data_IF_615732165458
#
_entry.id   IF_615732165458
#
_cell.length_a   1.000
_cell.length_b   1.000
_cell.length_c   1.000
_cell.angle_alpha   90.00
_cell.angle_beta   90.00
_cell.angle_gamma   90.00
#
_symmetry.space_group_name_H-M   'P 1'
#
loop_
_entity.id
_entity.type
_entity.pdbx_description
1 polymer ?
#
# COMPACT_ATOMS: atom_id res chain seq x y z
N UNK A 1 -23.16 -5.49 13.13
CA UNK A 1 -22.29 -4.13 13.83
C UNK A 1 -21.02 -4.05 12.51
N UNK A 2 -20.96 -3.15 11.78
CA UNK A 2 -19.34 -3.31 11.40
C UNK A 2 -17.85 -3.36 11.85
N UNK A 3 -17.41 -4.16 12.54
CA UNK A 3 -16.09 -4.00 12.95
C UNK A 3 -15.19 -3.19 12.61
N UNK A 4 -14.60 -3.00 11.57
CA UNK A 4 -13.66 -1.97 10.84
C UNK A 4 -14.22 -0.52 11.93
N UNK A 5 -15.25 -0.50 11.27
CA UNK A 5 -15.99 0.77 12.20
C UNK A 5 -16.04 1.05 13.49
N UNK A 6 -16.37 -0.15 14.33
CA UNK A 6 -16.52 -0.19 15.77
C UNK A 6 -15.16 -0.07 16.51
N UNK A 7 -13.99 -0.45 15.83
CA UNK A 7 -12.71 -0.81 16.13
C UNK A 7 -12.23 0.57 15.59
N UNK A 8 -12.68 1.45 14.67
CA UNK A 8 -12.31 2.66 13.87
C UNK A 8 -10.64 2.18 13.40
N UNK A 9 -10.74 0.80 12.71
CA UNK A 9 -9.31 0.56 12.27
C UNK A 9 -8.24 1.68 10.97
N UNK A 10 -9.50 2.13 10.31
CA UNK A 10 -9.07 3.31 9.40
C UNK A 10 -8.49 4.41 9.89
N UNK A 11 -8.71 4.86 11.46
CA UNK A 11 -7.48 6.00 11.88
C UNK A 11 -6.41 5.38 12.35
N UNK A 12 -6.17 4.25 12.13
CA UNK A 12 -4.99 3.20 12.97
C UNK A 12 -4.00 3.36 11.56
N UNK A 13 -4.19 2.75 10.83
CA UNK A 13 -3.97 2.57 9.27
C UNK A 13 -3.67 4.12 8.86
N UNK A 14 -4.77 5.15 8.94
CA UNK A 14 -4.36 6.79 8.81
C UNK A 14 -3.16 7.31 9.17
N UNK A 15 -2.85 6.55 10.47
CA UNK A 15 -1.32 7.42 11.16
C UNK A 15 -0.31 6.96 10.20
N UNK A 16 0.03 6.15 9.44
CA UNK A 16 0.90 5.68 7.98
C UNK A 16 1.02 6.67 7.24
N UNK A 17 0.20 7.29 6.92
CA UNK A 17 -0.23 8.16 5.61
C UNK A 17 0.87 9.38 5.64
N UNK A 18 1.76 9.65 7.02
CA UNK A 18 2.79 10.50 7.34
C UNK A 18 4.02 10.00 6.46
N UNK A 19 3.88 8.72 6.33
CA UNK A 19 5.02 8.12 5.75
C UNK A 19 5.05 8.41 4.26
N UNK A 20 3.42 7.74 3.43
CA UNK A 20 3.32 7.52 2.79
C UNK A 20 3.62 9.56 1.92
N UNK A 21 3.15 10.35 2.57
CA UNK A 21 3.28 12.08 2.49
C UNK A 21 5.27 12.12 2.17
N UNK A 22 5.99 11.24 3.27
CA UNK A 22 7.46 11.82 3.20
C UNK A 22 8.35 10.94 1.70
N UNK A 23 7.63 9.44 1.26
CA UNK A 23 7.97 9.24 0.64
C UNK A 23 7.57 9.91 -0.70
N UNK A 24 6.52 10.11 -0.90
CA UNK A 24 5.78 10.66 -1.80
C UNK A 24 7.09 12.31 -2.67
N UNK A 25 7.52 12.82 -1.51
CA UNK A 25 8.52 14.58 -1.69
C UNK A 25 9.59 13.81 -1.90
N UNK A 26 10.24 12.47 -1.73
CA UNK A 26 11.06 12.67 -1.60
C UNK A 26 11.53 11.92 -3.29
N UNK A 27 10.41 11.33 -4.13
CA UNK A 27 10.41 11.55 -5.56
C UNK A 27 10.81 12.78 -5.84
N UNK A 28 11.77 12.96 -7.54
CA UNK A 28 11.22 14.15 -8.00
C UNK A 28 10.00 14.48 -8.54
N UNK A 29 10.46 16.04 -8.66
CA UNK A 29 8.66 16.53 -8.96
C UNK A 29 8.12 16.15 -10.56
N UNK A 30 7.19 16.21 -10.48
CA UNK A 30 6.25 15.47 -11.52
C UNK A 30 5.16 16.02 -11.79
N UNK A 31 5.04 16.90 -12.87
CA UNK A 31 3.68 17.56 -13.08
C UNK A 31 2.62 16.68 -13.51
N UNK A 32 1.39 16.95 -12.69
CA UNK A 32 0.27 15.90 -13.09
C UNK A 32 0.63 14.46 -13.16
N UNK A 33 1.55 13.95 -12.32
CA UNK A 33 1.76 12.49 -13.03
C UNK A 33 0.34 11.25 -12.93
N UNK A 34 0.44 10.45 -13.57
CA UNK A 34 -0.66 9.15 -13.81
C UNK A 34 0.15 8.07 -12.56
N UNK A 35 -0.51 7.97 -11.66
CA UNK A 35 0.05 6.71 -10.47
C UNK A 35 -1.03 5.80 -10.57
N UNK A 36 0.09 4.83 -10.70
CA UNK A 36 -0.72 3.33 -10.23
C UNK A 36 -0.76 2.80 -9.14
N UNK A 37 -1.70 2.56 -8.02
CA UNK A 37 -1.72 2.29 -6.38
C UNK A 37 -2.34 0.21 -6.84
N UNK A 38 -1.28 -0.07 -6.50
CA UNK A 38 -1.81 -1.88 -6.38
C UNK A 38 -1.91 -2.32 -4.44
N UNK A 39 -3.07 -2.72 -4.18
CA UNK A 39 -3.26 -3.13 -3.53
C UNK A 39 -4.51 -2.10 -3.02
N UNK A 40 -4.78 -0.69 -3.82
CA UNK A 40 -6.04 0.16 -2.74
C UNK A 40 -6.44 0.57 -1.89
N UNK A 41 -7.26 -0.82 -1.62
CA UNK A 41 -7.83 -1.38 -0.04
C UNK A 41 -8.64 -0.58 -0.40
N UNK A 42 -9.16 0.30 0.80
CA UNK A 42 -10.67 1.44 1.29
C UNK A 42 -10.23 2.82 0.85
N UNK A 43 -8.75 2.94 -0.05
CA UNK A 43 -8.29 4.09 -0.73
C UNK A 43 -7.75 5.05 0.16
N UNK A 44 -7.11 5.33 1.35
CA UNK A 44 -6.71 6.07 2.14
C UNK A 44 -5.47 6.84 1.43
N UNK A 45 -4.77 6.11 0.94
CA UNK A 45 -3.52 6.35 0.44
C UNK A 45 -3.55 6.64 -1.46
N UNK A 46 -4.81 6.42 -1.98
CA UNK A 46 -5.33 6.59 -3.40
C UNK A 46 -5.45 7.81 -2.65
N UNK A 47 -6.35 8.62 -1.87
CA UNK A 47 -7.16 9.93 -1.88
C UNK A 47 -5.83 10.94 -1.86
N UNK A 48 -5.10 10.62 -0.71
CA UNK A 48 -3.36 11.05 -0.33
C UNK A 48 -2.56 11.38 -1.50
N UNK A 49 -2.27 10.18 -2.12
CA UNK A 49 -1.68 10.63 -3.54
C UNK A 49 -2.14 11.48 -4.39
N UNK A 50 -3.16 11.37 -4.72
CA UNK A 50 -4.35 11.85 -5.95
C UNK A 50 -4.32 14.06 -5.42
N UNK A 51 -4.42 14.16 -3.72
CA UNK A 51 -4.02 15.25 -3.33
C UNK A 51 -2.75 16.13 -3.67
N UNK A 52 -1.35 14.99 -3.27
CA UNK A 52 -0.24 15.29 -3.02
C UNK A 52 0.58 15.25 -4.87
N UNK A 53 -0.03 14.65 -5.71
CA UNK A 53 0.46 14.20 -6.80
C UNK A 53 -0.16 16.35 -7.82
N UNK A 54 -1.35 15.94 -7.40
CA UNK A 54 -2.77 17.09 -8.35
C UNK A 54 -2.86 16.08 -9.42
N UNK A 55 -2.09 14.24 -9.89
CA UNK A 55 -2.29 13.84 -11.31
C UNK A 55 -3.60 12.92 -10.71
N UNK A 56 -3.57 11.94 -12.17
CA UNK A 56 -4.01 10.77 -11.72
C UNK A 56 -3.73 9.70 -11.42
N UNK A 57 -4.70 9.12 -10.20
CA UNK A 57 -4.81 8.20 -9.71
C UNK A 57 -5.34 6.99 -10.01
N UNK A 58 -5.27 6.03 -10.32
CA UNK A 58 -5.67 4.69 -10.56
C UNK A 58 -5.10 3.52 -9.63
N UNK A 59 -6.35 2.96 -8.67
CA UNK A 59 -6.54 2.57 -7.90
C UNK A 59 -6.92 0.74 -8.31
N UNK A 60 -6.33 -0.30 -7.89
CA UNK A 60 -6.98 -1.97 -8.33
C UNK A 60 -6.42 -2.78 -6.63
N UNK A 61 -7.73 -3.40 -6.74
CA UNK A 61 -7.85 -4.57 -6.21
C UNK A 61 -8.42 -5.66 -6.15
N UNK A 62 -8.08 -6.27 -5.49
CA UNK A 62 -8.51 -7.94 -5.61
C UNK A 62 -10.13 -8.15 -5.27
N UNK A 63 -10.26 -7.09 -3.86
CA UNK A 63 -11.17 -7.35 -3.10
C UNK A 63 -12.61 -6.71 -3.26
N UNK A 64 -13.73 -6.75 -3.87
CA UNK A 64 -14.34 -6.18 -4.34
C UNK A 64 -15.07 -5.40 -3.12
N UNK A 65 -15.39 -5.44 -1.90
CA UNK A 65 -15.52 -4.82 -1.39
C UNK A 65 -14.66 -3.93 -0.47
N UNK A 66 -13.42 -3.85 -0.56
CA UNK A 66 -12.13 -2.37 -0.82
C UNK A 66 -12.72 -1.45 -1.86
N UNK A 67 -12.44 -1.97 -3.29
CA UNK A 67 -13.03 -1.44 -3.88
C UNK A 67 -14.40 -0.42 -4.26
N UNK A 68 -15.65 -1.06 -3.61
CA UNK A 68 -16.80 -0.60 -3.11
C UNK A 68 -16.96 0.73 -2.25
N UNK A 69 -15.83 0.45 -1.41
CA UNK A 69 -15.38 1.77 -0.13
C UNK A 69 -14.61 2.89 -1.03
N UNK A 70 -13.69 2.38 -1.63
CA UNK A 70 -13.09 3.15 -2.32
C UNK A 70 -13.66 4.01 -2.94
N UNK A 71 -14.45 3.61 -4.07
CA UNK A 71 -15.16 4.72 -4.87
C UNK A 71 -16.77 5.06 -4.23
N UNK A 72 -17.03 4.87 -2.79
CA UNK A 72 -17.69 5.88 -2.37
C UNK A 72 -17.25 7.03 -1.88
N UNK A 73 -15.60 6.67 -1.11
CA UNK A 73 -15.00 8.03 -0.85
C UNK A 73 -14.52 8.43 -2.35
N UNK A 74 -14.55 8.34 -3.25
CA UNK A 74 -14.32 9.13 -4.11
C UNK A 74 -15.43 9.96 -4.44
N UNK A 75 -16.42 9.53 -4.62
CA UNK A 75 -17.53 10.13 -4.96
C UNK A 75 -17.72 11.42 -3.64
N UNK A 76 -17.69 10.78 -2.48
CA UNK A 76 -18.08 11.90 -1.06
C UNK A 76 -16.78 12.86 -1.25
N UNK A 77 -15.66 12.16 -1.58
CA UNK A 77 -14.17 13.38 -2.33
C UNK A 77 -14.66 14.74 -3.31
N UNK A 78 -15.53 14.19 -4.52
CA UNK A 78 -15.89 15.02 -5.23
C UNK A 78 -14.40 14.64 -6.07
N UNK A 79 -13.49 13.57 -6.37
CA UNK A 79 -12.59 13.48 -7.03
C UNK A 79 -12.39 12.68 -7.91
N UNK A 80 -14.03 12.21 -8.67
CA UNK A 80 -14.12 11.02 -9.61
C UNK A 80 -13.23 12.22 -11.00
N UNK A 81 -12.89 13.25 -11.05
CA UNK A 81 -11.73 13.27 -12.18
C UNK A 81 -10.86 12.90 -11.96
N UNK A 82 -9.94 12.82 -10.90
CA UNK A 82 -8.27 12.42 -10.67
C UNK A 82 -8.44 10.58 -10.19
N UNK A 83 -9.91 10.44 -9.89
CA UNK A 83 -9.40 9.28 -9.24
C UNK A 83 -10.64 8.34 -9.60
N UNK A 84 -9.80 7.16 -10.33
CA UNK A 84 -10.37 5.63 -10.87
C UNK A 84 -9.94 4.41 -10.00
N UNK A 85 -11.22 3.65 -9.08
CA UNK A 85 -10.64 2.54 -9.22
C UNK A 85 -11.44 0.92 -9.54
N UNK A 86 -10.59 0.43 -9.77
CA UNK A 86 -10.52 -1.09 -10.62
C UNK A 86 -10.68 -2.12 -9.71
N UNK A 87 -11.95 -3.34 -9.90
CA UNK A 87 -11.85 -4.67 -9.47
C UNK A 87 -11.20 -5.21 -10.80
N UNK A 88 -9.70 -5.59 -9.99
CA UNK A 88 -8.61 -6.28 -10.94
C UNK A 88 -7.27 -6.79 -10.23
N UNK A 89 -6.87 -7.91 -10.41
CA UNK A 89 -5.25 -7.95 -10.39
C UNK A 89 -3.79 -7.67 -11.16
N UNK A 90 -3.49 -7.21 -10.44
CA UNK A 90 -2.20 -6.81 -10.79
C UNK A 90 -1.52 -7.53 -12.26
N UNK A 91 -1.87 -9.18 -12.19
CA UNK A 91 -1.62 -9.78 -13.24
C UNK A 91 -2.75 -10.05 -14.14
N UNK A 92 -3.85 -9.73 -14.23
CA UNK A 92 -4.96 -9.80 -15.03
C UNK A 92 -5.49 -8.52 -15.65
N UNK A 93 -4.60 -7.17 -15.51
CA UNK A 93 -5.08 -6.04 -16.03
C UNK A 93 -4.95 -5.79 -17.83
N UNK A 94 -5.37 -4.77 -18.07
CA UNK A 94 -5.73 -4.14 -19.42
C UNK A 94 -5.23 -3.27 -20.31
N UNK A 95 -3.69 -2.42 -18.89
CA UNK A 95 -3.13 -1.41 -19.02
C UNK A 95 -2.31 -1.54 -20.20
N UNK A 96 -1.73 -0.51 -21.08
CA UNK A 96 -1.12 -0.53 -21.61
C UNK A 96 0.49 -0.65 -21.14
N UNK A 97 1.59 -0.87 -22.19
CA UNK A 97 2.86 -1.10 -21.47
C UNK A 97 3.18 1.06 -21.36
N UNK A 98 4.12 0.69 -20.63
CA UNK A 98 4.82 2.26 -20.61
C UNK A 98 3.58 3.34 -20.21
N UNK A 99 2.45 2.99 -19.80
CA UNK A 99 1.56 4.16 -19.53
C UNK A 99 1.46 4.89 -18.11
N UNK A 100 1.86 4.39 -17.02
CA UNK A 100 2.03 4.86 -15.56
C UNK A 100 3.31 5.76 -15.41
N UNK A 101 3.32 7.10 -14.93
CA UNK A 101 4.63 7.55 -14.23
C UNK A 101 5.79 7.09 -12.90
N UNK A 102 4.20 6.46 -11.89
CA UNK A 102 4.77 6.18 -10.81
C UNK A 102 3.96 4.64 -10.60
N UNK A 103 4.26 4.13 -10.24
CA UNK A 103 3.52 2.56 -9.51
C UNK A 103 4.03 3.14 -7.96
N UNK A 104 2.91 2.67 -7.54
CA UNK A 104 2.55 2.41 -5.71
C UNK A 104 1.95 1.75 -4.90
N UNK A 105 2.62 1.24 -4.17
CA UNK A 105 2.18 -0.42 -3.35
C UNK A 105 2.69 -0.47 -1.69
N UNK A 106 1.69 -0.47 -0.97
CA UNK A 106 1.79 -0.50 0.47
C UNK A 106 1.48 -1.92 1.18
N UNK A 107 2.11 -2.55 1.33
CA UNK A 107 1.79 -3.90 1.87
C UNK A 107 1.42 -4.91 1.61
N UNK A 108 1.42 -5.12 -0.18
CA UNK A 108 1.19 -6.16 -0.92
C UNK A 108 1.87 -6.84 -1.47
N UNK A 109 3.04 -6.76 -1.88
CA UNK A 109 3.82 -7.37 -2.23
C UNK A 109 4.68 -8.81 -1.91
N UNK A 110 4.69 -8.72 -0.91
CA UNK A 110 5.38 -10.06 0.02
C UNK A 110 4.05 -10.95 -0.22
N UNK A 111 3.09 -10.74 -0.56
CA UNK A 111 1.51 -11.92 -0.66
C UNK A 111 1.48 -12.53 -2.33
N UNK A 112 2.48 -11.71 -2.87
CA UNK A 112 2.71 -11.99 -4.34
C UNK A 112 3.81 -12.46 -4.60
N UNK A 113 4.05 -13.24 -5.86
CA UNK A 113 5.03 -13.56 -6.78
C UNK A 113 6.23 -12.29 -6.87
N UNK A 114 6.89 -11.59 -6.11
CA UNK A 114 7.80 -10.53 -6.41
C UNK A 114 8.01 -10.63 -7.80
N UNK A 115 8.84 -11.29 -8.51
CA UNK A 115 9.54 -11.46 -9.75
C UNK A 115 8.70 -11.18 -10.66
N UNK A 116 7.38 -11.55 -10.81
CA UNK A 116 6.00 -11.67 -11.48
C UNK A 116 5.83 -10.05 -11.09
N UNK A 117 6.11 -9.67 -10.00
CA UNK A 117 5.29 -7.97 -9.49
C UNK A 117 6.00 -7.38 -10.21
N UNK A 118 7.52 -7.17 -10.43
CA UNK A 118 8.98 -6.39 -11.08
C UNK A 118 8.50 -6.51 -12.46
N UNK A 119 8.47 -7.55 -13.16
CA UNK A 119 8.03 -7.93 -14.80
C UNK A 119 7.00 -6.82 -14.87
N UNK A 120 5.69 -7.14 -14.63
CA UNK A 120 4.55 -6.69 -14.69
C UNK A 120 4.84 -4.89 -14.53
N UNK A 121 5.06 -4.20 -12.97
CA UNK A 121 6.12 -2.89 -12.93
C UNK A 121 6.33 -2.07 -13.85
N UNK A 122 7.53 -3.22 -14.21
CA UNK A 122 8.12 -2.68 -15.25
C UNK A 122 7.45 -2.37 -16.68
N UNK A 123 6.69 -3.52 -17.28
CA UNK A 123 5.94 -3.31 -18.10
C UNK A 123 5.26 -2.01 -18.44
N UNK A 124 4.72 -1.60 -17.35
CA UNK A 124 3.41 -0.38 -16.92
C UNK A 124 4.27 0.81 -16.98
N UNK A 125 5.51 0.68 -15.91
CA UNK A 125 5.72 1.87 -15.94
C UNK A 125 6.11 2.54 -17.41
N UNK A 126 6.48 4.06 -17.38
CA UNK A 126 6.81 5.03 -18.34
C UNK A 126 8.39 4.61 -18.27
N UNK A 127 9.63 5.14 -19.37
CA UNK A 127 10.79 5.12 -19.20
C UNK A 127 11.25 6.10 -18.12
N UNK A 128 12.24 5.48 -17.28
CA UNK A 128 12.91 6.18 -16.27
C UNK A 128 10.64 7.02 -15.00
N UNK A 129 10.53 5.67 -15.09
CA UNK A 129 9.15 6.09 -14.44
C UNK A 129 9.47 5.44 -12.56
N UNK A 130 8.69 5.63 -12.23
CA UNK A 130 8.99 5.28 -10.65
C UNK A 130 8.19 4.04 -9.76
N UNK A 131 9.02 3.32 -9.09
CA UNK A 131 8.42 1.98 -7.69
C UNK A 131 8.42 2.49 -6.45
N UNK A 132 7.46 2.76 -5.92
CA UNK A 132 7.54 2.79 -4.48
C UNK A 132 7.09 1.34 -3.56
N UNK A 133 7.66 1.35 -3.02
CA UNK A 133 7.37 -0.14 -2.74
C UNK A 133 7.49 0.29 -0.63
N UNK A 134 6.44 -0.23 0.31
CA UNK A 134 5.88 -0.30 1.57
C UNK A 134 6.17 -1.39 2.06
N UNK A 135 6.87 -2.27 2.25
CA UNK A 135 7.28 -3.22 3.23
C UNK A 135 7.92 -3.78 3.93
N UNK A 136 7.96 -4.73 4.29
CA UNK A 136 8.50 -5.17 5.88
C UNK A 136 10.14 -5.02 5.38
N UNK A 137 11.12 -4.54 6.30
CA UNK A 137 12.37 -4.45 6.27
C UNK A 137 12.91 -6.42 5.39
N UNK A 138 12.60 -7.18 6.16
CA UNK A 138 12.88 -8.43 5.38
C UNK A 138 12.99 -8.51 3.99
N UNK A 139 11.56 -8.31 3.70
CA UNK A 139 11.11 -8.60 2.02
C UNK A 139 12.13 -7.36 1.89
N UNK A 140 12.19 -6.23 1.82
CA UNK A 140 12.80 -5.34 0.83
C UNK A 140 14.18 -5.86 0.53
N UNK A 141 14.87 -5.71 1.85
CA UNK A 141 16.26 -6.28 1.55
C UNK A 141 16.58 -7.57 0.98
N UNK A 142 15.98 -8.40 0.98
CA UNK A 142 15.38 -9.88 -0.08
C UNK A 142 15.48 -10.09 -0.89
N UNK A 143 14.61 -8.64 -1.38
CA UNK A 143 14.36 -8.07 -3.17
C UNK A 143 15.82 -7.31 -3.81
N UNK A 144 16.08 -6.38 -2.65
CA UNK A 144 16.87 -4.95 -3.25
C UNK A 144 17.89 -5.90 -3.99
N UNK A 145 18.47 -6.81 -3.76
CA UNK A 145 19.95 -6.90 -4.57
C UNK A 145 19.09 -7.95 -5.79
N UNK A 146 18.29 -8.19 -6.18
CA UNK A 146 17.43 -8.50 -7.69
C UNK A 146 16.92 -7.22 -8.53
N UNK A 147 16.77 -6.11 -8.13
CA UNK A 147 16.29 -5.14 -8.78
C UNK A 147 16.81 -5.17 -10.12
N UNK A 148 18.38 -4.67 -10.10
CA UNK A 148 18.50 -4.78 -11.45
C UNK A 148 18.38 -6.05 -12.41
N UNK A 149 18.48 -7.03 -12.30
CA UNK A 149 17.59 -8.72 -12.67
C UNK A 149 16.26 -8.30 -13.33
N UNK A 150 15.10 -7.02 -13.03
CA UNK A 150 14.36 -6.69 -13.30
C UNK A 150 14.28 -5.27 -13.96
N UNK A 151 15.76 -4.55 -14.09
CA UNK A 151 15.52 -3.46 -14.48
C UNK A 151 15.36 -2.63 -14.17
N UNK A 152 15.40 -2.58 -12.76
CA UNK A 152 14.94 -1.21 -11.63
C UNK A 152 16.60 -0.69 -10.87
N UNK A 153 16.61 0.14 -10.38
CA UNK A 153 17.64 0.89 -9.58
C UNK A 153 17.03 1.67 -8.49
N UNK A 154 17.48 1.02 -7.05
CA UNK A 154 17.45 1.74 -6.03
C UNK A 154 17.71 3.71 -5.88
N UNK A 155 16.75 4.34 -5.71
CA UNK A 155 17.33 5.57 -5.78
C UNK A 155 17.09 5.80 -4.14
N UNK A 156 15.93 5.75 -3.35
CA UNK A 156 16.52 5.96 -2.06
C UNK A 156 15.59 4.89 -1.34
N UNK A 157 16.22 5.16 0.19
CA UNK A 157 15.50 4.31 1.32
C UNK A 157 14.93 5.13 2.64
N UNK A 158 14.02 4.65 2.81
CA UNK A 158 13.65 5.28 4.13
C UNK A 158 13.29 4.00 5.35
N UNK A 159 13.87 3.66 6.15
CA UNK A 159 12.93 3.09 7.30
C UNK A 159 12.37 3.56 8.19
N UNK A 160 11.30 2.98 8.59
CA UNK A 160 10.23 3.47 9.30
C UNK A 160 10.74 3.75 10.91
N UNK A 161 10.64 4.30 11.66
CA UNK A 161 10.77 4.26 12.76
C UNK A 161 10.91 2.71 13.66
N UNK A 162 11.31 2.06 14.25
CA UNK A 162 11.37 0.89 14.89
C UNK A 162 9.88 0.53 15.73
N UNK A 163 9.78 -0.57 15.63
CA UNK A 163 8.26 -0.78 15.94
C UNK A 163 6.70 0.41 16.00
N UNK A 164 7.04 0.99 14.74
CA UNK A 164 6.35 1.75 14.16
C UNK A 164 4.84 1.35 14.02
N UNK A 165 4.67 -0.19 13.35
CA UNK A 165 3.63 -1.15 13.28
C UNK A 165 2.97 -1.88 14.84
N UNK A 166 3.82 -1.79 15.67
CA UNK A 166 3.34 -2.16 16.92
C UNK A 166 2.76 -0.71 18.02
N UNK A 167 3.71 0.47 18.18
CA UNK A 167 3.19 1.22 17.99
C UNK A 167 2.10 2.07 17.65
N UNK A 168 1.98 2.43 16.13
CA UNK A 168 1.29 2.98 15.43
C UNK A 168 -0.03 2.81 15.47
N UNK A 169 -0.41 0.98 15.37
CA UNK A 169 -1.46 -0.14 15.31
C UNK A 169 -1.01 -0.84 16.17
N UNK A 170 -0.55 -1.82 16.41
CA UNK A 170 -0.97 -3.07 16.98
C UNK A 170 -1.67 -3.15 18.76
N UNK A 171 -0.63 -2.63 19.21
CA UNK A 171 -1.15 -1.68 20.48
C UNK A 171 -2.33 -0.80 20.65
N UNK A 172 -2.63 0.02 19.57
CA UNK A 172 -3.68 0.63 19.68
C UNK A 172 -5.01 -0.23 19.50
N UNK A 173 -4.91 -0.97 18.53
CA UNK A 173 -5.78 -1.81 17.95
C UNK A 173 -6.21 -3.22 19.51
N UNK A 174 -5.25 -3.40 19.93
CA UNK A 174 -5.53 -4.24 20.99
C UNK A 174 -5.80 -3.90 22.12
N UNK A 175 -6.35 -2.65 22.67
CA UNK A 175 -6.76 -1.73 23.62
C UNK A 175 -8.24 -1.70 22.82
N UNK A 176 -8.07 -1.27 21.91
CA UNK A 176 -9.58 -1.23 21.37
C UNK A 176 -10.36 -2.74 21.20
N UNK A 177 -9.91 -3.70 21.17
CA UNK A 177 -10.07 -4.97 20.72
C UNK A 177 -10.57 -5.58 22.20
N UNK A 178 -10.06 -5.14 23.25
CA UNK A 178 -10.25 -5.11 24.54
C UNK A 178 -11.71 -4.40 24.91
N UNK A 179 -11.97 -3.41 24.92
CA UNK A 179 -12.71 -2.67 25.03
C UNK A 179 -13.75 -2.78 24.42
N UNK A 180 -13.76 -3.15 23.32
CA UNK A 180 -14.99 -3.94 22.36
C UNK A 180 -15.45 -5.34 23.10
N UNK A 181 -14.30 -6.30 23.64
CA UNK A 181 -15.03 -7.38 24.47
C UNK A 181 -15.69 -7.31 25.17
N UNK A 182 -15.12 -6.13 26.18
CA UNK A 182 -15.81 -5.92 27.32
C UNK A 182 -17.17 -4.94 27.49
N UNK A 183 -17.07 -4.79 26.66
CA UNK A 183 -18.81 -3.67 26.37
C UNK A 183 -19.67 -4.86 26.12
N UNK A 184 -19.30 -5.86 24.74
CA UNK A 184 -20.08 -6.69 24.02
C UNK A 184 -19.87 -7.99 24.44
N UNK A 185 -19.25 -8.63 25.23
CA UNK A 185 -19.12 -10.06 25.90
C UNK A 185 -19.22 -10.95 24.73
N UNK A 186 -19.87 -12.08 25.26
CA UNK A 186 -19.98 -13.06 24.02
C UNK A 186 -20.78 -12.94 22.49
N UNK A 187 -21.40 -11.57 22.58
CA UNK A 187 -22.07 -11.24 21.54
C UNK A 187 -21.14 -11.03 20.17
N UNK A 188 -19.36 -10.38 20.85
CA UNK A 188 -18.81 -9.78 20.49
C UNK A 188 -17.66 -11.05 19.15
N UNK A 189 -18.29 -12.54 19.21
CA UNK A 189 -17.67 -13.04 18.51
C UNK A 189 -18.13 -12.80 16.81
N UNK A 190 -16.76 -12.75 16.58
CA UNK A 190 -17.15 -12.69 14.94
C UNK A 190 -15.85 -13.03 13.81
N UNK A 191 -15.86 -13.36 12.98
CA UNK A 191 -14.73 -14.15 11.97
C UNK A 191 -13.92 -12.73 11.77
N UNK A 192 -13.97 -11.55 12.08
CA UNK A 192 -13.42 -10.20 11.47
C UNK A 192 -12.45 -9.97 12.62
N UNK A 193 -13.72 -9.88 14.06
CA UNK A 193 -12.48 -9.91 15.45
C UNK A 193 -11.36 -10.47 15.32
N UNK A 194 -12.03 -11.95 15.21
CA UNK A 194 -10.80 -12.79 15.57
C UNK A 194 -9.60 -13.14 14.87
N UNK A 195 -9.98 -12.24 13.22
CA UNK A 195 -8.56 -12.05 12.47
C UNK A 195 -7.75 -10.64 12.90
N UNK A 196 -8.55 -9.61 13.75
CA UNK A 196 -7.87 -8.43 14.15
C UNK A 196 -7.11 -9.47 15.01
N UNK A 197 -7.60 -9.61 16.27
CA UNK A 197 -6.96 -10.19 17.74
C UNK A 197 -5.37 -11.09 16.83
N UNK A 198 -5.39 -11.79 15.82
CA UNK A 198 -4.45 -12.81 15.06
C UNK A 198 -3.05 -11.92 14.98
N UNK A 199 -3.88 -10.85 14.23
CA UNK A 199 -2.43 -9.33 13.36
C UNK A 199 -2.18 -9.51 14.64
N UNK A 200 -2.30 -8.46 15.76
CA UNK A 200 -2.68 -8.38 16.66
C UNK A 200 -1.35 -9.15 18.23
N UNK A 201 -1.62 -9.96 17.91
CA UNK A 201 -0.80 -11.19 18.64
C UNK A 201 0.72 -11.68 17.90
N UNK A 202 0.19 -11.89 16.63
CA UNK A 202 1.39 -11.94 15.42
C UNK A 202 2.83 -10.58 15.14
N UNK A 203 1.67 -9.40 15.81
CA UNK A 203 3.38 -8.27 15.68
C UNK A 203 3.62 -8.09 16.80
N UNK A 204 2.75 -8.44 18.00
CA UNK A 204 3.09 -8.32 19.52
C UNK A 204 4.01 -9.71 20.06
N UNK A 205 4.21 -10.68 19.25
CA UNK A 205 5.23 -11.55 19.29
C UNK A 205 6.42 -11.54 19.01
N UNK A 206 6.71 -10.53 17.49
CA UNK A 206 7.66 -10.19 17.26
C UNK A 206 7.86 -9.24 16.05
N UNK A 207 8.08 -8.00 17.32
CA UNK A 207 7.78 -6.38 16.41
C UNK A 207 8.74 -6.19 15.41
N UNK A 208 9.88 -6.37 15.89
CA UNK A 208 11.15 -6.74 15.00
C UNK A 208 10.24 -7.22 13.53
N UNK A 209 10.10 -8.34 13.31
CA UNK A 209 9.30 -9.10 12.01
C UNK A 209 8.08 -8.39 11.31
N UNK A 210 8.02 -6.87 11.77
CA UNK A 210 6.58 -6.00 11.38
C UNK A 210 7.74 -4.73 11.14
N UNK A 211 8.39 -4.63 11.26
CA UNK A 211 9.00 -2.82 10.95
C UNK A 211 9.24 -2.71 9.39
N UNK A 212 9.08 -1.93 8.76
CA UNK A 212 9.29 -1.43 7.43
C UNK A 212 9.96 -1.02 7.32
N UNK A 213 9.98 -0.43 5.72
CA UNK A 213 10.78 0.66 5.02
C UNK A 213 9.83 0.97 4.05
N UNK A 214 10.58 2.00 3.20
CA UNK A 214 10.00 2.34 1.83
C UNK A 214 11.12 2.38 0.59
N UNK A 215 11.10 1.65 -0.10
CA UNK A 215 12.12 1.99 -1.39
C UNK A 215 11.20 2.97 -2.23
N UNK A 216 12.06 3.56 -3.05
CA UNK A 216 12.06 4.13 -4.42
C UNK A 216 12.83 4.02 -4.68
N UNK A 217 12.45 3.22 -6.68
CA UNK A 217 13.31 2.63 -7.43
C UNK A 217 13.10 3.16 -8.43
N UNK A 218 13.81 3.22 -9.64
CA UNK A 218 13.46 3.75 -10.53
C UNK A 218 13.67 2.92 -11.87
N UNK A 219 12.72 2.70 -13.07
CA UNK A 219 13.20 2.16 -14.02
C UNK A 219 14.04 2.52 -14.80
N UNK A 220 14.95 1.51 -14.90
CA UNK A 220 16.08 1.85 -16.17
C UNK A 220 15.89 1.76 -17.28
N UNK A 221 16.41 2.43 -18.63
CA UNK A 221 16.08 2.69 -19.84
C UNK A 221 17.42 1.59 -19.95
N UNK A 222 17.09 1.03 -21.59
CA UNK A 222 17.68 0.17 -22.29
C UNK A 222 18.22 -1.54 -21.62
N UNK A 223 17.36 -2.11 -20.66
CA UNK A 223 17.34 -2.68 -19.86
C UNK A 223 16.67 -4.16 -20.85
N UNK A 224 17.16 -5.35 -21.49
CA UNK A 224 16.50 -6.72 -22.16
C UNK A 224 17.12 -6.27 -23.70
N UNK A 225 18.01 -5.03 -23.95
CA UNK A 225 18.44 -5.13 -25.78
C UNK A 225 20.02 -5.26 -25.51
N UNK A 226 20.00 -6.75 -25.31
CA UNK A 226 21.15 -7.87 -25.83
C UNK A 226 20.97 -8.96 -26.22
#
# INVERSE_FOLDING_TARGET
>A
MNIDKALNVEELRGRFLKHTRLAYRRLPLLEQPRILEIGCGPGQQTIELARLSGGEVVGIDTDPSAVSRLQKRIDQANAGDRIKVIHVSLFDNKFDDDCFDIIWEEGVFHLLDASKCFVECRRLLKPNGYLVMHETILWLESTKIRLPDFGFKLMDEHILPKHSWWTDYGAPLKDRIKAYRDEHGNASNSKKLSQYESVVASIESDPDRSDCGIYLVRRMDGYGQK
#
